data_IF_590122078774
#
_entry.id   IF_590122078774
#
_cell.length_a   1.000
_cell.length_b   1.000
_cell.length_c   1.000
_cell.angle_alpha   90.00
_cell.angle_beta   90.00
_cell.angle_gamma   90.00
#
_symmetry.space_group_name_H-M   'P 1'
#
loop_
_entity.id
_entity.type
_entity.pdbx_description
1 polymer ?
#
# COMPACT_ATOMS: atom_id res chain seq x y z
N UNK A 1 29.10 41.34 -25.73
CA UNK A 1 30.09 39.88 -25.22
C UNK A 1 28.31 39.28 -24.07
N UNK A 2 27.15 39.71 -24.53
CA UNK A 2 26.03 39.13 -23.62
C UNK A 2 24.91 37.93 -24.30
N UNK A 3 25.67 37.14 -25.06
CA UNK A 3 24.82 36.37 -25.72
C UNK A 3 25.45 34.96 -24.91
N UNK A 4 26.37 34.71 -24.39
CA UNK A 4 26.70 33.66 -24.05
C UNK A 4 26.26 32.92 -22.60
N UNK A 5 26.00 33.91 -21.41
CA UNK A 5 25.35 33.55 -20.61
C UNK A 5 23.71 33.33 -20.48
N UNK A 6 22.87 33.78 -21.31
CA UNK A 6 21.73 33.52 -21.55
C UNK A 6 21.02 32.13 -21.99
N UNK A 7 22.36 31.48 -23.29
CA UNK A 7 21.90 30.22 -23.07
C UNK A 7 22.76 29.13 -22.36
N UNK A 8 23.66 29.36 -21.42
CA UNK A 8 24.11 28.65 -20.46
C UNK A 8 23.12 28.48 -19.23
N UNK A 9 22.45 29.40 -18.85
CA UNK A 9 21.03 29.32 -17.68
C UNK A 9 19.80 28.55 -18.35
N UNK A 10 19.45 28.84 -20.00
CA UNK A 10 18.56 28.09 -20.40
C UNK A 10 18.97 26.45 -20.47
N UNK A 11 20.28 26.20 -20.63
CA UNK A 11 20.72 24.67 -20.57
C UNK A 11 20.75 24.16 -19.40
N UNK A 12 21.44 24.48 -18.24
CA UNK A 12 21.16 24.40 -17.01
C UNK A 12 19.81 24.29 -16.59
N UNK A 13 18.69 25.51 -17.24
CA UNK A 13 17.35 24.96 -16.79
C UNK A 13 17.23 23.48 -17.22
N UNK A 14 17.44 23.45 -18.52
CA UNK A 14 16.45 21.65 -18.96
C UNK A 14 17.38 20.78 -18.30
N UNK A 15 18.55 21.17 -18.11
CA UNK A 15 18.92 19.78 -17.01
C UNK A 15 18.64 19.75 -15.79
N UNK A 16 18.56 20.40 -14.77
CA UNK A 16 17.94 20.80 -13.66
C UNK A 16 16.23 19.80 -14.03
N UNK A 17 15.69 20.44 -14.99
CA UNK A 17 14.07 19.71 -15.43
C UNK A 17 14.24 18.38 -15.75
N UNK A 18 15.24 18.10 -16.15
CA UNK A 18 15.24 16.21 -16.98
C UNK A 18 16.12 16.20 -15.38
N UNK A 19 16.52 16.13 -14.49
CA UNK A 19 17.08 15.23 -13.17
C UNK A 19 15.92 14.96 -12.48
N UNK A 20 15.04 16.22 -12.22
CA UNK A 20 13.80 16.38 -11.02
C UNK A 20 12.85 15.72 -11.72
N UNK A 21 12.66 15.43 -13.38
CA UNK A 21 11.47 14.89 -13.88
C UNK A 21 11.75 13.03 -13.94
N UNK A 22 12.92 12.73 -14.26
CA UNK A 22 14.00 11.71 -13.85
C UNK A 22 13.46 10.95 -12.56
N UNK A 23 13.34 11.74 -11.59
CA UNK A 23 13.10 11.89 -10.38
C UNK A 23 11.86 11.00 -9.96
N UNK A 24 11.19 11.98 -10.75
CA UNK A 24 9.08 12.08 -10.22
C UNK A 24 9.16 10.68 -11.00
N UNK A 25 9.64 10.61 -12.15
CA UNK A 25 9.36 9.25 -13.26
C UNK A 25 9.77 7.88 -12.50
N UNK A 26 10.69 7.34 -11.72
CA UNK A 26 11.30 6.71 -11.19
C UNK A 26 10.58 6.79 -9.86
N UNK A 27 9.57 7.09 -9.56
CA UNK A 27 8.79 7.23 -8.46
C UNK A 27 7.35 7.20 -8.51
N UNK A 28 7.39 6.92 -9.93
CA UNK A 28 6.09 6.72 -10.35
C UNK A 28 5.37 4.95 -9.88
N UNK A 29 3.87 5.45 -9.34
CA UNK A 29 3.25 3.86 -8.82
C UNK A 29 3.24 2.62 -9.47
N UNK A 30 3.07 3.08 -10.93
CA UNK A 30 2.70 2.13 -11.87
C UNK A 30 4.07 1.52 -12.24
N UNK A 31 5.02 2.71 -12.47
CA UNK A 31 6.33 1.94 -13.19
C UNK A 31 7.20 1.21 -11.97
N UNK A 32 6.70 1.65 -10.78
CA UNK A 32 7.59 1.08 -9.83
C UNK A 32 6.63 -0.50 -9.55
N UNK A 33 5.10 -0.65 -10.03
CA UNK A 33 4.79 -1.92 -10.12
C UNK A 33 5.38 -2.96 -10.86
N UNK A 34 5.55 -2.68 -12.53
CA UNK A 34 5.75 -3.14 -13.33
C UNK A 34 7.36 -3.38 -14.06
N UNK A 35 8.33 -2.64 -12.70
CA UNK A 35 9.61 -2.62 -12.08
C UNK A 35 9.90 -3.96 -11.34
N UNK A 36 9.42 -4.57 -10.49
CA UNK A 36 9.29 -5.34 -9.14
C UNK A 36 8.48 -6.54 -9.83
N UNK A 37 7.24 -6.62 -10.57
CA UNK A 37 6.37 -7.71 -11.05
C UNK A 37 6.30 -7.93 -11.75
N UNK A 38 6.77 -9.05 -12.27
CA UNK A 38 6.84 -9.67 -13.84
C UNK A 38 6.03 -11.48 -13.80
N UNK A 39 6.27 -11.78 -15.11
CA UNK A 39 5.86 -12.79 -15.27
C UNK A 39 6.45 -14.12 -16.36
N UNK A 40 7.13 -14.62 -15.74
CA UNK A 40 7.89 -15.62 -16.49
C UNK A 40 7.30 -17.05 -16.34
N UNK A 41 7.11 -17.75 -17.63
CA UNK A 41 6.69 -19.25 -17.89
C UNK A 41 5.88 -19.66 -17.11
N UNK A 42 4.61 -18.89 -16.82
CA UNK A 42 3.51 -18.84 -16.03
C UNK A 42 3.29 -18.81 -14.76
N UNK A 43 4.75 -18.55 -14.22
CA UNK A 43 5.54 -18.15 -12.74
C UNK A 43 5.48 -16.89 -12.35
N UNK A 44 4.67 -16.38 -11.14
CA UNK A 44 5.28 -15.16 -10.90
C UNK A 44 6.27 -14.74 -10.06
N UNK A 45 7.19 -13.87 -10.50
CA UNK A 45 8.37 -13.13 -9.59
C UNK A 45 8.25 -11.77 -9.17
N UNK A 46 8.52 -11.83 -8.74
CA UNK A 46 8.96 -10.64 -7.61
C UNK A 46 9.79 -9.79 -7.41
N UNK A 47 10.89 -9.04 -8.06
CA UNK A 47 12.00 -8.61 -7.61
C UNK A 47 12.17 -7.82 -5.94
N UNK A 48 12.88 -8.55 -4.88
CA UNK A 48 13.13 -8.44 -3.77
C UNK A 48 14.04 -6.84 -3.45
N UNK A 49 14.74 -6.72 -4.41
CA UNK A 49 16.06 -5.48 -4.33
C UNK A 49 16.03 -4.77 -6.30
N UNK A 50 15.79 -3.46 -6.03
CA UNK A 50 15.65 -3.03 -7.41
C UNK A 50 17.44 -2.82 -7.65
N UNK A 51 18.73 -2.95 -6.57
CA UNK A 51 19.48 -2.93 -7.14
C UNK A 51 20.19 -4.44 -7.42
N UNK A 52 19.47 -5.27 -7.28
CA UNK A 52 20.25 -6.52 -7.60
C UNK A 52 18.90 -7.35 -8.19
N UNK A 53 19.15 -7.42 -9.16
CA UNK A 53 18.13 -8.02 -10.48
C UNK A 53 18.03 -9.48 -9.83
N UNK A 54 18.95 -9.94 -9.50
CA UNK A 54 19.20 -11.68 -9.51
C UNK A 54 17.83 -12.21 -8.33
N UNK A 55 18.11 -11.15 -7.10
CA UNK A 55 17.26 -11.33 -5.94
C UNK A 55 15.95 -11.45 -6.24
N UNK A 56 15.15 -12.47 -6.42
CA UNK A 56 13.78 -12.47 -6.62
C UNK A 56 12.93 -13.57 -6.24
N UNK A 57 11.83 -13.48 -5.76
CA UNK A 57 10.59 -14.28 -5.69
C UNK A 57 9.68 -15.14 -6.68
N UNK A 58 10.05 -16.14 -6.83
CA UNK A 58 9.00 -16.94 -7.70
C UNK A 58 8.24 -18.26 -7.32
N UNK A 59 7.21 -18.00 -7.58
CA UNK A 59 5.75 -19.21 -7.46
C UNK A 59 5.36 -19.39 -8.36
N UNK A 60 4.24 -20.27 -7.92
CA UNK A 60 3.07 -20.97 -8.70
C UNK A 60 1.88 -21.17 -7.75
N UNK A 61 1.49 -20.06 -7.66
CA UNK A 61 -0.39 -19.91 -7.49
C UNK A 61 -1.10 -20.25 -8.67
N UNK A 62 -1.87 -20.71 -7.65
CA UNK A 62 -3.56 -21.50 -8.26
C UNK A 62 -4.43 -19.98 -8.67
N UNK A 63 -4.17 -19.04 -7.77
CA UNK A 63 -5.03 -17.82 -7.81
C UNK A 63 -4.31 -16.48 -7.35
N UNK A 64 -4.81 -15.82 -7.40
CA UNK A 64 -4.14 -13.86 -6.87
C UNK A 64 -5.21 -13.52 -6.45
N UNK A 65 -4.96 -12.71 -5.25
CA UNK A 65 -6.15 -12.03 -4.59
C UNK A 65 -5.77 -10.57 -4.86
N UNK A 66 -6.59 -9.61 -5.64
CA UNK A 66 -5.63 -7.93 -5.56
C UNK A 66 -6.02 -7.19 -4.59
N UNK A 67 -5.59 -6.59 -3.26
CA UNK A 67 -5.61 -5.47 -2.88
C UNK A 67 -4.91 -4.54 -2.83
N UNK A 68 -4.92 -3.31 -3.06
CA UNK A 68 -4.47 -1.99 -3.24
C UNK A 68 -5.19 -1.21 -1.86
N UNK A 69 -4.20 -0.48 -1.41
CA UNK A 69 -4.76 0.87 -0.71
C UNK A 69 -4.12 1.68 -0.57
N UNK A 70 -4.03 3.03 -0.83
CA UNK A 70 -3.40 4.45 -0.35
C UNK A 70 -3.74 5.11 -1.45
N UNK A 71 -2.92 6.43 -1.80
CA UNK A 71 -3.12 7.37 -2.35
C UNK A 71 -3.09 6.66 -4.11
N UNK A 72 -2.12 5.88 -4.33
CA UNK A 72 -1.64 5.30 -5.45
C UNK A 72 -2.29 4.01 -5.78
N UNK A 73 -3.07 4.22 -5.08
CA UNK A 73 -3.88 2.61 -5.25
C UNK A 73 -4.31 1.88 -6.75
N UNK A 74 -5.14 2.89 -7.30
CA UNK A 74 -5.19 2.75 -8.67
C UNK A 74 -4.73 2.49 -9.65
N UNK A 75 -3.22 3.15 -9.87
CA UNK A 75 -1.92 2.98 -10.46
C UNK A 75 -1.51 2.02 -10.44
N UNK A 76 -1.39 1.71 -9.41
CA UNK A 76 -0.48 0.60 -9.03
C UNK A 76 -1.40 -0.91 -9.09
N UNK A 77 -2.68 -1.06 -8.71
CA UNK A 77 -4.08 -1.77 -8.61
C UNK A 77 -3.77 -2.20 -10.41
N UNK A 78 -3.98 -0.84 -11.12
CA UNK A 78 -3.88 -1.15 -12.74
C UNK A 78 -2.66 -1.57 -13.59
N UNK A 79 -1.43 -1.35 -12.93
CA UNK A 79 0.07 -1.79 -13.49
C UNK A 79 0.02 -3.70 -13.34
N UNK A 80 -0.36 -3.86 -11.96
CA UNK A 80 -0.26 -5.55 -11.30
C UNK A 80 -1.37 -6.21 -12.51
N UNK A 81 -2.32 -5.58 -12.62
CA UNK A 81 -3.98 -6.65 -13.59
C UNK A 81 -3.21 -6.82 -14.79
N UNK A 82 -2.62 -5.72 -15.58
CA UNK A 82 -2.57 -6.03 -16.75
C UNK A 82 -0.91 -7.00 -16.96
N UNK A 83 -0.34 -6.98 -15.77
CA UNK A 83 0.69 -8.39 -15.55
C UNK A 83 0.17 -9.59 -15.35
N UNK A 84 -0.53 -9.69 -14.19
CA UNK A 84 -1.25 -11.02 -14.12
C UNK A 84 -2.07 -11.41 -14.66
N UNK A 85 -2.00 -13.02 -15.36
CA UNK A 85 -2.26 -13.38 -16.46
C UNK A 85 -4.11 -13.25 -16.02
N UNK A 86 -4.86 -13.52 -16.76
CA UNK A 86 -6.44 -13.11 -16.44
C UNK A 86 -6.90 -14.76 -15.68
N UNK A 87 -6.00 -15.86 -16.13
CA UNK A 87 -6.90 -17.03 -15.91
C UNK A 87 -6.06 -17.43 -14.36
N UNK A 88 -5.26 -16.48 -13.88
CA UNK A 88 -4.82 -16.65 -12.40
C UNK A 88 -5.49 -15.53 -11.25
N UNK A 89 -6.28 -15.02 -12.00
CA UNK A 89 -7.15 -13.83 -11.16
C UNK A 89 -8.66 -14.69 -10.65
N UNK A 90 -8.41 -13.89 -8.84
CA UNK A 90 -9.49 -15.32 -8.67
C UNK A 90 -10.85 -14.58 -8.33
N UNK A 91 -10.93 -13.48 -8.32
CA UNK A 91 -11.88 -12.75 -8.38
C UNK A 91 -12.11 -11.29 -8.53
N UNK A 92 -13.00 -10.31 -8.85
CA UNK A 92 -12.73 -8.75 -9.12
C UNK A 92 -11.63 -8.27 -7.24
N UNK A 93 -10.51 -7.53 -8.03
CA UNK A 93 -9.62 -7.17 -7.15
C UNK A 93 -10.51 -5.52 -6.46
N UNK A 94 -9.86 -5.27 -4.82
CA UNK A 94 -10.53 -3.95 -4.32
C UNK A 94 -9.18 -2.93 -4.28
N UNK A 95 -9.45 -1.71 -4.59
CA UNK A 95 -8.72 -0.69 -4.88
C UNK A 95 -9.14 0.35 -3.82
N UNK A 96 -8.50 0.95 -2.74
CA UNK A 96 -8.80 1.80 -1.66
C UNK A 96 -8.10 2.97 -2.15
N UNK A 97 -8.99 4.31 -2.48
CA UNK A 97 -8.22 5.68 -2.76
C UNK A 97 -8.42 6.41 -1.44
N UNK A 98 -8.14 8.04 -1.85
CA UNK A 98 -8.65 8.75 -1.28
C UNK A 98 -9.99 9.64 -2.61
N UNK A 99 -10.68 10.16 -2.02
CA UNK A 99 -12.16 10.15 -3.51
C UNK A 99 -11.43 10.89 -4.40
N UNK A 100 -10.41 12.25 -4.87
CA UNK A 100 -9.92 12.71 -5.50
C UNK A 100 -9.04 12.09 -6.08
N UNK A 101 -8.90 10.49 -5.93
CA UNK A 101 -7.75 9.91 -6.64
C UNK A 101 -8.81 8.30 -7.19
N UNK A 102 -10.15 8.43 -7.27
CA UNK A 102 -10.64 7.70 -8.06
C UNK A 102 -11.01 7.75 -9.08
N UNK A 103 -10.26 6.33 -9.74
CA UNK A 103 -10.38 6.42 -11.71
C UNK A 103 -10.48 4.71 -11.22
N UNK A 104 -11.34 4.61 -12.45
CA UNK A 104 -12.18 3.45 -13.07
C UNK A 104 -10.57 2.31 -13.53
N UNK A 105 -10.64 1.03 -12.57
CA UNK A 105 -9.37 0.34 -12.96
C UNK A 105 -10.47 -0.94 -13.63
N UNK A 106 -10.27 -1.73 -14.62
CA UNK A 106 -11.23 -3.31 -15.32
C UNK A 106 -10.79 -3.77 -13.80
N UNK A 107 -12.06 -5.14 -13.94
CA UNK A 107 -11.73 -6.30 -12.87
C UNK A 107 -11.30 -5.76 -11.72
N UNK A 108 -11.30 -4.38 -11.09
CA UNK A 108 -10.87 -3.77 -9.95
C UNK A 108 -12.32 -3.13 -8.92
N UNK A 109 -12.73 -3.24 -7.82
CA UNK A 109 -14.00 -2.23 -7.11
C UNK A 109 -12.78 -1.55 -6.64
N UNK A 110 -13.17 0.02 -7.29
CA UNK A 110 -12.41 0.92 -6.92
C UNK A 110 -13.24 2.03 -5.62
N UNK A 111 -12.63 1.87 -4.58
CA UNK A 111 -13.47 2.51 -3.37
C UNK A 111 -12.58 3.90 -2.65
N UNK A 112 -13.41 4.91 -3.08
CA UNK A 112 -13.17 6.32 -2.24
C UNK A 112 -13.10 6.25 -0.86
N UNK A 113 -12.33 6.61 0.11
CA UNK A 113 -12.71 6.59 1.35
C UNK A 113 -12.24 8.10 1.68
N UNK A 114 -12.53 8.56 3.10
CA UNK A 114 -12.08 9.76 3.59
C UNK A 114 -10.29 9.86 4.19
N UNK A 115 -9.69 10.90 3.88
CA UNK A 115 -8.15 10.98 4.17
C UNK A 115 -7.56 12.54 4.77
N UNK A 116 -7.39 12.83 5.68
CA UNK A 116 -5.93 12.63 6.48
C UNK A 116 -7.08 11.44 7.85
N UNK A 117 -8.32 11.73 7.88
CA UNK A 117 -9.34 11.29 8.78
C UNK A 117 -9.99 10.02 8.23
N UNK A 118 -10.32 9.34 8.87
CA UNK A 118 -10.93 7.89 8.30
C UNK A 118 -12.13 8.08 8.57
N UNK A 119 -13.20 7.67 7.48
CA UNK A 119 -14.57 7.81 7.67
C UNK A 119 -15.43 6.37 7.43
N UNK A 120 -17.00 6.49 7.25
CA UNK A 120 -17.31 4.89 7.37
C UNK A 120 -16.97 4.49 5.81
N UNK A 121 -17.00 5.25 4.57
CA UNK A 121 -16.24 4.57 3.46
C UNK A 121 -15.59 3.46 3.60
N UNK A 122 -14.41 4.31 4.24
CA UNK A 122 -13.12 3.70 4.41
C UNK A 122 -13.73 2.10 5.53
N UNK A 123 -14.02 2.25 6.61
CA UNK A 123 -14.47 1.09 6.98
C UNK A 123 -15.14 0.13 6.47
N UNK A 124 -16.02 0.22 5.44
CA UNK A 124 -16.66 -0.44 4.48
C UNK A 124 -15.99 -1.41 3.92
N UNK A 125 -15.27 -0.13 3.19
CA UNK A 125 -13.75 -0.84 2.35
C UNK A 125 -12.69 -1.78 3.27
N UNK A 126 -12.42 -1.81 4.11
CA UNK A 126 -11.80 -2.30 5.02
C UNK A 126 -12.05 -3.79 5.16
N UNK A 127 -13.64 -3.84 5.60
CA UNK A 127 -14.09 -5.26 6.08
C UNK A 127 -14.34 -5.63 4.81
N UNK A 128 -13.96 -5.23 3.72
CA UNK A 128 -14.44 -5.81 1.94
C UNK A 128 -12.69 -6.72 2.07
N UNK A 129 -12.07 -5.87 2.23
CA UNK A 129 -10.19 -5.84 2.04
C UNK A 129 -10.17 -7.35 3.03
N UNK A 130 -11.06 -7.35 4.44
CA UNK A 130 -10.36 -8.41 5.05
C UNK A 130 -11.36 -9.81 4.54
N UNK A 131 -12.50 -9.57 3.78
CA UNK A 131 -13.17 -10.58 3.80
C UNK A 131 -12.23 -11.33 2.26
N UNK A 132 -11.88 -10.53 1.19
CA UNK A 132 -11.08 -11.01 0.50
C UNK A 132 -10.12 -11.73 0.40
N UNK A 133 -9.43 -11.14 1.90
CA UNK A 133 -7.96 -12.04 2.46
C UNK A 133 -8.96 -13.22 2.85
N UNK A 134 -9.74 -13.34 3.35
CA UNK A 134 -9.90 -14.61 4.33
C UNK A 134 -10.08 -15.95 3.42
N UNK A 135 -10.85 -15.45 2.35
CA UNK A 135 -11.25 -16.14 1.20
C UNK A 135 -10.25 -17.03 0.44
N UNK A 136 -9.18 -16.08 0.85
CA UNK A 136 -7.42 -17.48 0.24
C UNK A 136 -7.29 -18.06 0.55
N UNK A 137 -7.21 -19.29 -0.18
CA UNK A 137 -6.42 -20.68 0.18
C UNK A 137 -5.43 -21.03 0.03
N UNK A 138 -4.53 -22.47 1.00
CA UNK A 138 -3.72 -22.78 0.70
C UNK A 138 -3.00 -22.75 -1.23
N UNK A 139 -2.05 -22.33 -1.02
CA UNK A 139 -1.39 -22.13 -2.61
C UNK A 139 -1.87 -21.27 -3.37
N UNK A 140 -2.77 -20.03 -3.03
CA UNK A 140 -3.01 -19.15 -3.06
C UNK A 140 -2.32 -17.53 -2.97
N UNK A 141 -2.00 -16.30 -3.44
CA UNK A 141 -1.71 -15.41 -3.27
C UNK A 141 -2.06 -14.61 -2.87
N UNK A 142 -2.31 -13.81 -2.23
CA UNK A 142 -2.70 -12.21 -1.43
C UNK A 142 -1.92 -11.47 -1.60
N UNK A 143 -2.17 -10.85 -3.08
CA UNK A 143 -1.15 -9.58 -3.23
C UNK A 143 -1.85 -8.34 -2.79
N UNK A 144 -0.58 -8.00 -2.29
CA UNK A 144 -0.98 -6.62 -1.32
C UNK A 144 -0.14 -5.10 -1.71
N UNK A 145 -0.79 -3.96 -2.21
CA UNK A 145 0.02 -2.98 -3.16
C UNK A 145 -0.38 -1.91 -2.28
N UNK A 146 0.81 -1.07 -1.53
CA UNK A 146 0.57 -0.16 -0.36
C UNK A 146 1.03 1.14 -0.82
N UNK A 147 0.19 1.96 -0.61
CA UNK A 147 1.23 3.79 -0.64
C UNK A 147 0.70 4.22 0.93
N UNK A 148 1.23 5.23 0.47
CA UNK A 148 0.61 6.70 1.60
C UNK A 148 -0.72 6.97 1.66
N UNK A 149 -1.18 6.97 3.08
CA UNK A 149 -2.75 7.61 3.33
C UNK A 149 -3.35 6.19 3.53
N UNK A 150 -2.93 4.87 4.08
CA UNK A 150 -3.25 3.66 3.89
C UNK A 150 -4.03 3.24 5.42
N UNK A 151 -2.99 3.87 6.19
CA UNK A 151 -4.04 3.97 7.67
C UNK A 151 -4.98 4.86 8.25
N UNK A 152 -5.23 5.87 7.24
CA UNK A 152 -6.78 6.42 7.35
C UNK A 152 -7.60 5.83 6.41
N UNK A 153 -7.21 5.17 5.65
CA UNK A 153 -8.05 4.68 4.19
C UNK A 153 -8.71 3.21 4.56
N UNK A 154 -8.15 2.26 5.36
CA UNK A 154 -8.96 1.16 5.62
C UNK A 154 -8.92 0.81 7.41
N UNK A 155 -9.06 1.73 8.31
CA UNK A 155 -9.86 1.76 9.43
C UNK A 155 -10.63 0.42 10.06
N UNK A 156 -9.64 -0.29 10.43
CA UNK A 156 -10.83 -1.36 10.61
C UNK A 156 -10.79 -1.93 12.48
N UNK A 157 -10.91 -1.26 13.02
CA UNK A 157 -10.94 -1.44 14.31
C UNK A 157 -11.69 -3.19 15.28
N UNK A 158 -11.10 -3.60 16.26
CA UNK A 158 -11.37 -4.36 16.74
C UNK A 158 -12.87 -4.43 17.47
N UNK A 159 -13.76 -5.41 17.37
CA UNK A 159 -15.32 -5.69 17.48
C UNK A 159 -15.69 -4.40 18.61
N UNK A 160 -15.00 -4.96 19.82
CA UNK A 160 -15.59 -3.70 21.48
C UNK A 160 -15.52 -2.44 20.42
N UNK A 161 -14.92 -1.25 19.84
CA UNK A 161 -14.45 -0.15 19.42
C UNK A 161 -15.18 0.28 18.08
N UNK A 162 -15.53 1.08 18.75
CA UNK A 162 -16.62 1.75 17.34
C UNK A 162 -15.63 2.69 16.26
N UNK A 163 -15.57 2.96 15.17
CA UNK A 163 -14.89 3.69 14.39
C UNK A 163 -14.66 5.44 15.10
N UNK A 164 -15.78 5.81 15.70
CA UNK A 164 -14.86 7.45 16.07
C UNK A 164 -14.80 7.21 17.78
N UNK A 165 -15.42 6.06 18.06
CA UNK A 165 -13.84 5.63 19.60
C UNK A 165 -12.26 5.55 18.83
N UNK A 166 -11.86 5.06 17.41
CA UNK A 166 -11.14 4.90 16.85
C UNK A 166 -10.12 6.17 17.00
N UNK A 167 -11.05 7.09 15.95
CA UNK A 167 -10.92 8.37 15.85
C UNK A 167 -10.53 9.48 17.10
N UNK A 168 -10.99 9.21 18.09
CA UNK A 168 -11.02 10.01 19.25
C UNK A 168 -9.72 9.89 19.55
N UNK A 169 -9.62 8.32 19.95
CA UNK A 169 -8.10 8.10 20.50
C UNK A 169 -6.89 8.99 19.92
N UNK A 170 -7.03 8.86 18.20
CA UNK A 170 -5.99 8.95 17.69
C UNK A 170 -6.09 10.94 17.91
N UNK A 171 -6.89 11.67 17.84
CA UNK A 171 -6.87 12.84 17.88
C UNK A 171 -6.55 12.94 19.49
N UNK A 172 -7.08 12.36 20.46
CA UNK A 172 -6.21 12.66 21.80
C UNK A 172 -4.96 11.96 21.78
N UNK A 173 -4.27 11.65 21.37
CA UNK A 173 -3.02 10.94 21.06
C UNK A 173 -2.01 12.10 19.96
N UNK A 174 -3.01 13.06 19.18
CA UNK A 174 -1.34 13.61 18.19
C UNK A 174 -2.09 15.20 19.61
N UNK A 175 -2.99 15.52 19.69
CA UNK A 175 -3.42 16.84 21.23
C UNK A 175 -2.08 16.31 22.34
N UNK A 176 -2.21 15.43 22.77
CA UNK A 176 -1.22 15.31 23.64
C UNK A 176 0.75 15.38 23.28
N UNK A 177 0.62 15.53 21.71
CA UNK A 177 2.01 15.39 21.35
C UNK A 177 2.82 13.78 21.37
N UNK A 178 1.99 13.37 21.00
CA UNK A 178 2.62 11.86 21.33
C UNK A 178 3.29 11.80 20.10
N UNK A 179 4.48 10.70 20.15
CA UNK A 179 5.19 10.59 18.84
C UNK A 179 4.37 9.77 18.03
N UNK A 180 4.87 9.62 16.84
CA UNK A 180 4.16 8.75 15.12
C UNK A 180 4.58 7.12 15.98
N UNK A 181 5.88 6.87 17.08
CA UNK A 181 4.81 5.34 16.82
C UNK A 181 4.77 4.63 18.38
N UNK A 182 4.05 6.07 19.15
CA UNK A 182 3.51 6.16 20.60
C UNK A 182 1.95 5.65 19.54
N UNK A 183 1.74 6.59 19.06
CA UNK A 183 0.47 6.64 18.21
C UNK A 183 0.50 5.01 17.30
N UNK A 184 1.34 5.06 16.49
CA UNK A 184 0.96 3.44 15.65
C UNK A 184 0.76 2.17 17.09
N UNK A 185 1.82 2.14 18.07
CA UNK A 185 1.59 1.13 19.10
C UNK A 185 0.47 1.14 19.18
N UNK A 186 -0.43 2.33 19.60
CA UNK A 186 -1.97 2.13 19.99
C UNK A 186 -3.05 1.77 19.14
N UNK A 187 -2.48 2.18 17.58
CA UNK A 187 -3.64 2.10 16.56
C UNK A 187 -4.00 0.59 15.91
N UNK A 188 -2.39 -0.20 16.25
CA UNK A 188 -2.05 -1.26 15.92
C UNK A 188 -2.94 -2.20 16.79
N UNK A 189 -2.81 -1.94 18.00
CA UNK A 189 -3.82 -2.87 19.23
C UNK A 189 -5.08 -2.15 19.08
N UNK A 190 -5.80 -1.59 18.87
CA UNK A 190 -7.08 -0.94 18.46
C UNK A 190 -7.34 -1.58 16.68
N UNK A 191 -7.17 -2.44 16.79
CA UNK A 191 -7.27 -2.61 14.84
C UNK A 191 -7.33 -4.32 14.56
N UNK A 192 -7.96 -4.70 13.88
CA UNK A 192 -8.01 -5.91 12.74
C UNK A 192 -7.01 -6.03 11.83
N UNK A 193 -6.90 -5.05 11.14
CA UNK A 193 -5.90 -4.86 9.54
C UNK A 193 -4.27 -4.53 9.87
N UNK A 194 -4.42 -3.59 11.26
CA UNK A 194 -2.70 -3.25 11.11
C UNK A 194 -1.65 -4.14 11.97
N UNK A 195 -0.30 -4.05 11.93
CA UNK A 195 0.44 -4.88 12.88
C UNK A 195 0.22 -6.38 12.55
N UNK A 196 0.45 -6.57 11.19
CA UNK A 196 0.37 -8.00 10.93
C UNK A 196 -1.10 -8.51 10.44
N UNK A 197 -1.97 -7.85 10.40
CA UNK A 197 -3.44 -8.09 10.46
C UNK A 197 -3.80 -9.18 9.03
N UNK A 198 -3.13 -8.37 8.22
CA UNK A 198 -3.26 -8.68 6.70
C UNK A 198 -2.46 -10.13 6.92
N UNK A 199 -1.51 -10.61 6.94
CA UNK A 199 -0.78 -11.89 7.11
C UNK A 199 -1.37 -12.57 8.25
N UNK A 200 -1.99 -12.17 9.43
CA UNK A 200 -2.62 -13.27 10.19
C UNK A 200 -4.10 -13.59 9.12
N UNK A 201 -4.64 -13.18 8.88
CA UNK A 201 -5.97 -12.94 7.24
C UNK A 201 -5.85 -13.66 6.74
N UNK A 202 -4.42 -13.87 6.23
CA UNK A 202 -4.52 -14.61 4.82
C UNK A 202 -3.78 -15.67 4.94
N UNK A 203 -3.87 -16.21 6.16
CA UNK A 203 -3.10 -18.04 6.51
C UNK A 203 -4.38 -18.95 6.21
N UNK A 204 -3.85 -19.62 5.56
CA UNK A 204 -2.87 -20.35 5.08
C UNK A 204 -2.38 -20.12 3.69
N UNK A 205 -2.87 -19.22 3.13
CA UNK A 205 -2.44 -18.27 2.03
C UNK A 205 -1.06 -17.43 1.77
N UNK A 206 -0.42 -17.62 1.09
CA UNK A 206 0.85 -17.02 0.66
C UNK A 206 0.40 -15.67 0.61
N UNK A 207 1.58 -14.52 1.02
CA UNK A 207 0.67 -13.07 1.14
C UNK A 207 2.32 -12.49 0.56
N UNK A 208 2.33 -11.34 -0.25
CA UNK A 208 3.28 -10.72 -0.81
C UNK A 208 2.63 -9.04 -1.08
N UNK A 209 3.84 -8.48 -0.45
CA UNK A 209 3.52 -7.18 -0.16
C UNK A 209 4.61 -5.84 -1.47
N UNK A 210 4.29 -5.29 -2.00
CA UNK A 210 4.80 -4.28 -2.92
C UNK A 210 4.34 -2.93 -1.80
N UNK A 211 4.96 -2.45 -1.47
CA UNK A 211 4.85 -1.20 -0.78
C UNK A 211 5.93 0.25 -0.97
N UNK A 212 5.16 1.12 -1.45
CA UNK A 212 5.43 2.54 -1.92
C UNK A 212 5.51 3.53 -1.08
N UNK A 213 6.83 3.75 -0.52
CA UNK A 213 6.97 4.46 0.77
C UNK A 213 6.97 5.65 0.42
N UNK A 214 6.25 6.32 1.62
CA UNK A 214 6.41 7.86 1.58
C UNK A 214 6.72 8.12 3.00
N UNK A 215 7.77 7.33 3.89
CA UNK A 215 8.04 7.42 5.12
C UNK A 215 9.97 7.44 4.82
N UNK A 216 10.30 8.86 5.34
CA UNK A 216 11.77 8.71 5.48
C UNK A 216 11.96 7.58 6.59
N UNK A 217 12.87 6.80 5.59
CA UNK A 217 14.05 5.94 5.92
C UNK A 217 13.11 4.71 5.68
N UNK A 218 11.77 4.40 5.37
CA UNK A 218 11.37 2.83 4.63
C UNK A 218 11.16 2.07 5.70
N UNK A 219 10.81 2.83 7.31
CA UNK A 219 10.43 1.45 7.98
C UNK A 219 8.94 1.32 7.73
N UNK A 220 8.68 0.05 7.39
CA UNK A 220 7.83 -0.63 6.68
C UNK A 220 6.40 -0.81 7.69
N UNK A 221 6.98 -0.39 9.39
CA UNK A 221 6.09 -0.93 10.70
C UNK A 221 5.15 0.59 10.48
N UNK A 222 6.04 1.42 10.16
CA UNK A 222 5.42 2.76 10.29
C UNK A 222 4.08 3.02 8.83
N UNK A 223 4.35 2.48 7.96
CA UNK A 223 3.79 2.42 6.67
C UNK A 223 2.36 2.16 6.79
N UNK A 224 1.69 2.67 6.36
CA UNK A 224 -0.20 2.36 6.65
C UNK A 224 -0.07 1.51 8.17
N UNK A 225 0.52 1.91 9.11
CA UNK A 225 0.78 0.80 10.40
C UNK A 225 1.17 -0.57 10.40
N UNK A 226 1.66 -0.84 9.37
CA UNK A 226 2.00 -2.10 9.17
C UNK A 226 1.39 -3.32 9.02
N UNK A 227 0.31 -3.43 8.26
CA UNK A 227 -0.73 -4.64 8.07
C UNK A 227 -0.10 -5.68 7.75
N UNK A 228 1.43 -5.90 6.80
CA UNK A 228 1.75 -6.88 6.25
C UNK A 228 2.86 -6.93 6.61
N UNK A 229 3.18 -6.29 8.19
CA UNK A 229 4.69 -6.33 8.90
C UNK A 229 4.16 -6.98 10.25
N UNK A 230 5.19 -7.55 11.27
CA UNK A 230 4.64 -8.36 12.41
C UNK A 230 5.08 -6.59 13.53
N UNK A 231 4.14 -6.61 14.39
CA UNK A 231 3.88 -5.67 15.08
C UNK A 231 5.15 -6.10 16.85
N UNK A 232 5.97 -5.76 16.87
CA UNK A 232 6.73 -5.90 17.76
C UNK A 232 6.37 -5.36 19.67
N UNK A 233 5.59 -4.29 19.32
CA UNK A 233 4.67 -3.93 20.63
C UNK A 233 3.88 -4.67 21.06
N UNK A 234 3.38 -4.05 22.15
CA UNK A 234 2.56 -5.06 23.53
C UNK A 234 1.46 -4.26 23.65
N UNK A 235 0.17 -4.64 24.29
CA UNK A 235 -0.42 -4.39 24.96
C UNK A 235 -0.10 -3.36 25.90
N UNK A 236 1.18 -3.84 26.41
CA UNK A 236 1.69 -3.12 27.40
C UNK A 236 2.02 -2.01 27.66
N UNK A 237 2.76 -1.58 25.99
CA UNK A 237 3.34 -0.71 25.81
C UNK A 237 2.43 0.64 25.13
N UNK A 238 0.84 -0.07 25.14
CA UNK A 238 -0.08 0.91 24.20
C UNK A 238 -0.97 1.59 25.88
N UNK A 239 -0.82 1.41 26.75
CA UNK A 239 -1.42 1.99 27.88
C UNK A 239 -0.51 2.48 28.92
#
# INVERSE_FOLDING_TARGET
MFHTENSSIFSSRKDVLSIFQAGVSAADPYQAVKNCLHVDDHQLEFLLDLKDKTNTRKGTWSKVHLIAFGKAACAMAKAAQEIIPSHLQSTTGIAVTNYENVVAVEHIEVIGASHPLPDQAGLNAAKKCAGLITLAQENELVLVLVSGGGSALIPYPVDSISLQEKIATTDLLLACGATINEINCVRKHLSLLKGGGFTRLAAPADLHALILSDVLGDDLSVIASGPTIPDSSTYADAI
#
